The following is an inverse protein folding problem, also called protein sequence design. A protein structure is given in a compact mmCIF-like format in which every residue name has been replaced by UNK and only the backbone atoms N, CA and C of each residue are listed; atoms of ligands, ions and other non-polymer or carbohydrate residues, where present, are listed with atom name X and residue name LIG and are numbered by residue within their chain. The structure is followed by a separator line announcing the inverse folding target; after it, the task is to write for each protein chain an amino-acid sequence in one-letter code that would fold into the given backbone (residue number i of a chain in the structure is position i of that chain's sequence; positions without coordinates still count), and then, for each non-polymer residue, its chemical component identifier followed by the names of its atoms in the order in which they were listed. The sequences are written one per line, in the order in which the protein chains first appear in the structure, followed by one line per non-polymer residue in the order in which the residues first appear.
data_IF_472173165365
#
_entry.id   IF_472173165365
#
_cell.length_a   1.000
_cell.length_b   1.000
_cell.length_c   1.000
_cell.angle_alpha   90.00
_cell.angle_beta   90.00
_cell.angle_gamma   90.00
#
_symmetry.space_group_name_H-M   'P 1'
#
loop_
_entity.id
_entity.type
_entity.pdbx_description
1 polymer ?
#
# COMPACT_ATOMS: atom_id res chain seq x y z
N UNK A 1 4.29 14.71 37.14
CA UNK A 1 3.31 14.05 37.03
C UNK A 1 3.75 12.80 35.49
N UNK A 2 3.74 11.90 36.17
CA UNK A 2 3.53 11.09 35.17
C UNK A 2 2.49 10.16 34.73
N UNK A 3 2.00 10.20 33.44
CA UNK A 3 0.72 9.58 33.06
C UNK A 3 1.00 7.94 32.97
N UNK A 4 0.95 7.49 33.44
CA UNK A 4 0.66 5.79 32.78
C UNK A 4 0.02 5.54 32.45
N UNK A 5 -0.13 4.69 31.06
CA UNK A 5 -0.58 4.42 30.39
C UNK A 5 -1.15 2.86 30.90
N UNK A 6 -2.11 2.63 31.71
CA UNK A 6 -2.57 1.10 32.12
C UNK A 6 -3.16 0.65 31.01
N UNK A 7 -2.75 -1.19 30.42
CA UNK A 7 -3.36 -1.59 29.58
C UNK A 7 -4.17 -2.77 30.19
N UNK A 8 -5.38 -2.80 29.66
CA UNK A 8 -6.90 -3.90 30.28
C UNK A 8 -5.98 -4.93 30.55
N UNK A 9 -7.06 -5.52 31.77
CA UNK A 9 -6.28 -6.79 32.16
C UNK A 9 -6.68 -7.73 31.34
N UNK A 10 -7.34 -8.16 30.47
CA UNK A 10 -7.28 -9.13 28.94
C UNK A 10 -6.05 -9.71 28.36
N UNK A 11 -4.64 -8.60 28.39
CA UNK A 11 -3.71 -8.41 27.90
C UNK A 11 -2.64 -9.54 28.35
N UNK A 12 -2.77 -9.42 30.05
CA UNK A 12 -1.66 -10.12 30.84
C UNK A 12 -1.54 -11.29 30.70
N UNK A 13 -1.84 -12.18 30.09
CA UNK A 13 -1.80 -13.40 29.79
C UNK A 13 -0.76 -13.78 28.59
N UNK A 14 -0.27 -13.08 27.53
CA UNK A 14 0.66 -13.39 26.55
C UNK A 14 2.51 -13.45 27.04
N UNK A 15 2.73 -13.86 28.01
CA UNK A 15 4.13 -14.37 27.84
C UNK A 15 4.44 -15.69 26.88
N UNK A 16 5.35 -15.10 26.14
CA UNK A 16 6.15 -15.04 25.06
C UNK A 16 6.26 -16.88 25.00
N UNK A 17 4.90 -17.55 24.20
CA UNK A 17 5.77 -18.74 23.09
C UNK A 17 6.46 -18.41 22.20
N UNK A 18 7.70 -18.76 22.26
CA UNK A 18 8.61 -18.25 21.40
C UNK A 18 8.59 -19.00 20.07
N UNK A 19 7.37 -18.44 19.08
CA UNK A 19 7.41 -19.24 18.03
C UNK A 19 8.02 -18.94 16.87
N UNK A 20 9.14 -20.12 16.80
CA UNK A 20 9.64 -20.33 15.87
C UNK A 20 9.01 -20.28 14.69
N UNK A 21 9.18 -19.32 13.62
CA UNK A 21 8.62 -19.26 12.46
C UNK A 21 8.97 -20.36 11.68
N UNK A 22 7.94 -21.03 11.30
CA UNK A 22 7.57 -22.55 10.67
C UNK A 22 8.93 -22.57 9.45
N UNK A 23 9.85 -23.23 9.65
CA UNK A 23 10.38 -23.55 8.19
C UNK A 23 9.84 -23.88 7.38
N UNK A 24 8.87 -23.03 6.47
CA UNK A 24 8.37 -23.52 5.03
C UNK A 24 7.16 -22.27 5.35
N UNK A 25 7.29 -21.45 5.56
CA UNK A 25 5.87 -21.03 4.74
C UNK A 25 7.17 -19.55 4.16
N UNK A 26 6.29 -20.25 3.06
CA UNK A 26 6.68 -19.09 1.77
C UNK A 26 6.40 -18.16 2.05
N UNK A 27 6.92 -16.67 2.49
CA UNK A 27 6.45 -15.54 2.88
C UNK A 27 6.66 -15.30 0.77
N UNK A 28 5.88 -15.03 0.34
CA UNK A 28 5.70 -14.62 -1.35
C UNK A 28 5.74 -13.19 -1.17
N UNK A 29 5.88 -12.67 -2.24
CA UNK A 29 5.95 -11.41 -2.79
C UNK A 29 4.42 -10.87 -3.00
N UNK A 30 3.97 -9.84 -2.30
CA UNK A 30 2.68 -9.33 -2.53
C UNK A 30 2.62 -8.38 -3.77
N UNK A 31 1.39 -8.76 -4.92
CA UNK A 31 1.09 -8.06 -6.16
C UNK A 31 -0.28 -7.13 -5.55
N UNK A 32 0.17 -5.89 -5.60
CA UNK A 32 -0.68 -4.51 -5.53
C UNK A 32 -1.16 -3.87 -6.53
N UNK A 33 -2.02 -3.62 -6.77
CA UNK A 33 -2.49 -2.28 -8.09
C UNK A 33 -2.61 -0.65 -7.32
N UNK A 34 -2.04 0.05 -8.15
CA UNK A 34 -2.69 1.74 -7.39
C UNK A 34 -3.04 2.68 -9.12
N UNK A 35 -3.34 3.98 -8.89
CA UNK A 35 -3.20 4.29 -9.40
C UNK A 35 -2.68 5.97 -9.82
N UNK A 36 -2.56 6.94 -10.65
CA UNK A 36 -1.85 8.16 -10.08
C UNK A 36 -2.00 9.00 -11.58
N UNK A 37 -1.97 9.92 -11.98
CA UNK A 37 -2.56 10.95 -13.05
C UNK A 37 -0.86 10.78 -13.82
N UNK A 38 -1.15 10.57 -15.60
CA UNK A 38 -0.54 10.75 -16.27
C UNK A 38 0.84 11.69 -15.93
N UNK A 39 0.42 13.34 -15.91
CA UNK A 39 1.21 14.59 -15.64
C UNK A 39 1.99 14.13 -14.11
N UNK A 40 2.12 13.31 -13.53
CA UNK A 40 2.32 13.27 -12.44
C UNK A 40 3.96 12.66 -12.60
N UNK A 41 5.07 13.25 -12.08
CA UNK A 41 5.98 12.75 -12.29
C UNK A 41 6.65 11.32 -11.65
N UNK A 42 6.89 10.43 -12.70
CA UNK A 42 7.37 9.30 -11.76
C UNK A 42 8.30 8.72 -10.54
N UNK A 43 9.25 9.88 -11.09
CA UNK A 43 10.58 10.01 -9.85
C UNK A 43 9.61 10.30 -8.38
N UNK A 44 8.77 10.87 -8.17
CA UNK A 44 7.82 11.70 -7.01
C UNK A 44 7.00 10.51 -6.67
N UNK A 45 6.60 9.76 -7.65
CA UNK A 45 5.47 9.17 -7.32
C UNK A 45 4.79 8.38 -5.65
N UNK A 46 5.68 7.96 -4.90
CA UNK A 46 5.83 7.23 -3.59
C UNK A 46 6.98 8.25 -2.92
N UNK A 47 6.99 9.54 -2.82
CA UNK A 47 7.27 10.62 -1.96
C UNK A 47 5.96 11.10 -1.36
N UNK A 48 6.20 10.82 -0.17
CA UNK A 48 4.97 11.48 0.87
C UNK A 48 4.41 12.97 0.78
N UNK A 49 3.38 12.89 -0.31
CA UNK A 49 2.54 14.60 -0.43
C UNK A 49 1.79 15.19 0.43
N UNK A 50 1.43 13.98 1.60
CA UNK A 50 0.13 14.33 2.30
C UNK A 50 -1.23 13.67 1.28
N UNK A 51 -0.99 13.46 0.11
CA UNK A 51 -1.99 12.48 -0.44
C UNK A 51 -2.37 11.05 -0.58
N UNK A 52 -3.29 10.52 0.16
CA UNK A 52 -3.45 9.27 0.28
C UNK A 52 -3.15 8.23 -0.75
N UNK A 53 -2.53 7.58 -1.26
CA UNK A 53 -2.56 6.02 -1.98
C UNK A 53 -3.80 4.99 -2.03
N UNK A 54 -4.11 5.24 -2.86
CA UNK A 54 -5.72 3.79 -2.77
C UNK A 54 -4.71 2.36 -3.44
N UNK A 55 -4.91 1.52 -2.73
CA UNK A 55 -4.70 0.06 -2.90
C UNK A 55 -5.21 -1.03 -3.47
N UNK A 56 -5.30 -1.75 -4.07
CA UNK A 56 -6.05 -2.49 -5.10
C UNK A 56 -5.71 -4.12 -4.91
N UNK A 57 -5.66 -5.32 -5.12
CA UNK A 57 -5.70 -6.56 -5.15
C UNK A 57 -5.82 -6.76 -6.59
N UNK A 58 -6.41 -6.65 -7.44
CA UNK A 58 -6.12 -6.96 -8.59
C UNK A 58 -6.60 -5.18 -9.43
N UNK A 59 -6.21 -5.09 -10.86
CA UNK A 59 -6.14 -4.59 -11.96
C UNK A 59 -8.02 -4.00 -12.24
N UNK A 60 -8.66 -4.59 -11.91
CA UNK A 60 -9.99 -4.13 -12.52
C UNK A 60 -10.46 -3.27 -11.57
N UNK A 61 -10.51 -3.82 -10.21
CA UNK A 61 -10.67 -2.63 -9.16
C UNK A 61 -9.94 -1.20 -8.98
N UNK A 62 -8.73 -1.55 -9.29
CA UNK A 62 -8.30 -0.13 -9.58
C UNK A 62 -8.95 1.12 -10.91
N UNK A 63 -9.14 -0.12 -12.08
CA UNK A 63 -9.69 0.60 -12.94
C UNK A 63 -11.08 1.01 -13.19
N UNK A 64 -12.03 0.00 -12.37
CA UNK A 64 -13.61 0.72 -11.38
C UNK A 64 -13.31 1.95 -10.77
N UNK A 65 -12.54 2.29 -10.17
CA UNK A 65 -12.20 2.82 -9.45
C UNK A 65 -11.99 4.54 -9.82
N UNK A 66 -10.93 4.21 -10.99
CA UNK A 66 -10.39 5.63 -11.97
C UNK A 66 -11.95 6.05 -12.41
N UNK A 67 -12.63 5.00 -13.13
CA UNK A 67 -13.93 5.21 -13.43
C UNK A 67 -15.09 5.67 -12.93
N UNK A 68 -15.25 5.79 -11.54
CA UNK A 68 -15.84 6.03 -10.94
C UNK A 68 -15.31 7.41 -10.24
N UNK A 69 -13.97 7.94 -10.73
CA UNK A 69 -13.44 9.08 -10.33
C UNK A 69 -14.17 9.90 -11.40
N UNK A 70 -13.50 9.30 -12.50
CA UNK A 70 -14.09 10.12 -13.66
C UNK A 70 -15.72 10.43 -13.98
N UNK A 71 -16.28 9.42 -13.13
CA UNK A 71 -18.06 10.04 -13.48
C UNK A 71 -18.36 11.02 -12.07
N UNK A 72 -17.69 11.17 -11.11
CA UNK A 72 -17.81 12.23 -9.96
C UNK A 72 -17.28 13.93 -10.74
N UNK A 73 -15.77 13.77 -11.20
CA UNK A 73 -15.21 15.06 -11.65
C UNK A 73 -15.54 15.84 -13.02
N UNK A 74 -16.36 14.44 -14.06
CA UNK A 74 -17.21 14.84 -15.41
C UNK A 74 -15.64 14.91 -15.99
N UNK A 75 -16.11 14.64 -17.55
CA UNK A 75 -15.59 14.50 -18.42
C UNK A 75 -14.37 15.62 -18.68
N UNK A 76 -15.07 16.91 -18.89
CA UNK A 76 -14.31 18.27 -19.37
C UNK A 76 -12.94 18.49 -18.46
N UNK A 77 -12.80 17.96 -17.06
CA UNK A 77 -11.79 18.38 -16.56
C UNK A 77 -11.11 17.05 -15.66
N UNK A 78 -11.25 15.69 -16.80
CA UNK A 78 -10.80 14.41 -16.91
C UNK A 78 -9.59 14.56 -17.23
N UNK A 79 -8.37 14.16 -16.99
CA UNK A 79 -7.13 14.08 -16.81
C UNK A 79 -6.63 12.15 -17.20
N UNK A 80 -6.58 12.01 -17.75
CA UNK A 80 -5.74 10.49 -17.79
C UNK A 80 -4.96 9.99 -16.77
N UNK A 81 -5.25 8.95 -16.80
CA UNK A 81 -4.72 8.01 -15.73
C UNK A 81 -3.86 6.97 -15.73
N UNK A 82 -2.95 6.37 -15.19
CA UNK A 82 -2.19 5.24 -15.07
C UNK A 82 -2.44 4.13 -14.06
N UNK A 83 -2.72 2.91 -14.13
CA UNK A 83 -2.78 2.07 -13.30
C UNK A 83 -1.60 1.42 -13.30
N UNK A 84 -1.47 1.13 -11.99
CA UNK A 84 0.18 0.60 -11.75
C UNK A 84 0.25 -0.62 -11.02
N UNK A 85 1.10 -1.45 -11.15
CA UNK A 85 1.12 -2.62 -11.23
C UNK A 85 2.54 -3.01 -9.67
N UNK A 86 2.61 -2.86 -8.72
CA UNK A 86 3.45 -3.18 -7.55
C UNK A 86 3.93 -4.44 -7.01
N UNK A 87 5.23 -4.59 -7.11
CA UNK A 87 5.01 -5.96 -6.26
C UNK A 87 6.03 -5.49 -4.87
N UNK A 88 5.76 -5.75 -3.39
CA UNK A 88 6.15 -5.00 -2.36
C UNK A 88 6.69 -6.64 -1.82
N UNK A 89 8.21 -6.82 -1.01
CA UNK A 89 8.11 -7.30 -0.16
C UNK A 89 7.19 -7.82 0.75
N UNK A 90 7.55 -9.18 1.37
CA UNK A 90 6.40 -10.46 1.84
C UNK A 90 5.90 -9.33 3.36
N UNK A 91 4.53 -9.27 3.77
CA UNK A 91 4.29 -8.65 4.72
C UNK A 91 4.64 -9.95 5.94
N UNK A 92 6.04 -9.27 6.53
CA UNK A 92 7.19 -9.90 8.11
C UNK A 92 6.96 -8.71 8.56
N UNK A 93 7.17 -9.02 10.00
CA UNK A 93 7.13 -7.69 11.06
C UNK A 93 7.86 -6.60 10.70
N UNK A 94 8.83 -6.96 10.18
CA UNK A 94 10.26 -6.22 10.14
C UNK A 94 9.69 -5.05 8.69
N UNK A 95 9.03 -5.82 7.51
CA UNK A 95 8.45 -5.10 6.77
C UNK A 95 6.99 -4.17 6.70
N UNK A 96 6.94 -4.70 7.77
CA UNK A 96 5.41 -3.97 7.91
C UNK A 96 5.77 -2.84 9.14
N UNK A 97 6.98 -2.80 9.89
CA UNK A 97 7.56 -1.95 10.35
C UNK A 97 8.22 -0.86 9.67
N UNK A 98 8.51 -1.23 8.73
CA UNK A 98 9.18 -0.51 7.34
C UNK A 98 8.11 0.81 6.62
N UNK A 99 7.44 -0.12 6.24
CA UNK A 99 6.02 0.27 5.42
C UNK A 99 5.64 1.46 6.26
N UNK A 100 5.09 1.38 7.79
CA UNK A 100 4.86 2.15 8.86
C UNK A 100 5.62 3.42 8.84
N UNK A 101 7.13 3.31 9.01
CA UNK A 101 8.01 3.96 8.94
C UNK A 101 8.52 5.06 8.23
N UNK A 102 8.80 4.72 6.65
CA UNK A 102 9.50 4.59 5.73
C UNK A 102 8.36 5.24 4.58
N UNK A 103 7.62 4.27 4.78
CA UNK A 103 6.24 4.34 3.53
C UNK A 103 6.34 3.14 2.40
N UNK A 104 5.51 3.28 1.25
CA UNK A 104 5.42 2.06 0.48
C UNK A 104 6.94 2.02 -0.10
N UNK A 105 7.67 3.50 -0.70
CA UNK A 105 8.74 3.15 -1.39
C UNK A 105 10.05 2.22 -0.90
N UNK A 106 9.65 1.89 0.16
CA UNK A 106 11.20 1.45 1.01
C UNK A 106 10.76 0.12 0.71
N UNK A 107 9.71 -1.02 0.82
CA UNK A 107 9.22 -1.93 0.19
C UNK A 107 8.80 -2.60 -1.05
N UNK A 108 9.06 -1.49 -1.86
CA UNK A 108 8.59 -1.79 -3.01
C UNK A 108 10.11 -2.76 -3.68
N UNK A 109 9.46 -4.08 -4.53
CA UNK A 109 10.85 -4.78 -5.17
C UNK A 109 10.23 -4.59 -6.78
N UNK A 110 9.03 -4.28 -7.13
CA UNK A 110 8.71 -3.77 -8.49
C UNK A 110 7.98 -2.82 -9.17
N UNK A 111 7.86 -2.18 -9.75
CA UNK A 111 6.88 -0.89 -10.16
C UNK A 111 6.64 -1.16 -11.59
N UNK A 112 5.64 -1.52 -12.18
CA UNK A 112 5.00 -1.14 -13.84
C UNK A 112 3.83 -0.42 -14.17
N UNK A 113 3.55 0.44 -15.25
CA UNK A 113 2.48 1.13 -15.92
C UNK A 113 2.41 -0.11 -16.51
N UNK A 114 0.95 -0.65 -16.48
CA UNK A 114 0.19 -1.60 -16.90
C UNK A 114 -1.32 -1.12 -17.57
N UNK A 115 -1.54 -0.29 -17.43
CA UNK A 115 -2.37 0.92 -18.13
C UNK A 115 -2.73 2.15 -18.23
N UNK A 116 -3.03 2.75 -19.51
CA UNK A 116 -3.90 4.24 -19.69
C UNK A 116 -4.76 4.11 -19.25
N UNK A 117 -5.97 4.51 -18.95
CA UNK A 117 -7.26 5.20 -18.96
C UNK A 117 -7.72 6.00 -19.05
N UNK A 118 -8.01 6.95 -20.28
CA UNK A 118 -8.63 8.18 -20.92
C UNK A 118 -9.82 8.28 -20.96
#
# INVERSE_FOLDING_TARGET
MSCGFELPDHQRGLRASGGGVPQGMRVETMILYSYSHCNEPLETRWVEDGIPDFFYTNEEAARQAILSLREEVGEAEWTPMRIERIEIEPMTDENVLILLNDGIAAILTAYEIVETVS
#
